data_IF_342404977266
#
_entry.id   IF_342404977266
#
_cell.length_a   1.000
_cell.length_b   1.000
_cell.length_c   1.000
_cell.angle_alpha   90.00
_cell.angle_beta   90.00
_cell.angle_gamma   90.00
#
_symmetry.space_group_name_H-M   'P 1'
#
loop_
_entity.id
_entity.type
_entity.pdbx_description
1 polymer ?
#
# COMPACT_ATOMS: atom_id res chain seq x y z
N UNK A 1 -4.43 -15.67 -6.10
CA UNK A 1 -5.09 -15.09 -7.52
C UNK A 1 -3.94 -14.87 -8.43
N UNK A 2 -4.84 -14.97 -9.95
CA UNK A 2 -3.91 -14.77 -11.07
C UNK A 2 -3.75 -13.57 -11.96
N UNK A 3 -2.66 -13.31 -12.12
CA UNK A 3 -2.98 -11.95 -13.17
C UNK A 3 -1.94 -12.07 -14.48
N UNK A 4 -2.51 -11.59 -15.33
CA UNK A 4 -1.84 -11.69 -16.35
C UNK A 4 -0.56 -10.43 -16.81
N UNK A 5 0.31 -10.38 -16.79
CA UNK A 5 1.35 -8.97 -16.83
C UNK A 5 1.78 -9.00 -18.37
N UNK A 6 1.33 -8.28 -19.05
CA UNK A 6 2.54 -7.55 -20.31
C UNK A 6 4.12 -7.27 -19.89
N UNK A 7 5.00 -7.78 -20.21
CA UNK A 7 6.35 -7.25 -19.81
C UNK A 7 7.24 -7.38 -21.43
N UNK A 8 7.92 -6.34 -21.53
CA UNK A 8 8.68 -6.17 -23.04
C UNK A 8 10.09 -7.66 -22.51
N UNK A 9 10.98 -7.94 -23.61
CA UNK A 9 11.54 -8.72 -23.41
C UNK A 9 13.20 -8.39 -22.45
N UNK A 10 13.29 -7.24 -22.58
CA UNK A 10 14.31 -6.82 -21.66
C UNK A 10 13.97 -7.15 -20.46
N UNK A 11 12.94 -6.78 -20.24
CA UNK A 11 12.05 -6.96 -18.34
C UNK A 11 12.25 -8.14 -18.35
N UNK A 12 11.88 -9.30 -18.90
CA UNK A 12 11.85 -10.78 -18.81
C UNK A 12 13.21 -11.22 -18.00
N UNK A 13 14.77 -10.73 -19.43
CA UNK A 13 15.84 -10.83 -19.13
C UNK A 13 15.93 -11.12 -17.87
N UNK A 14 15.94 -9.12 -17.51
CA UNK A 14 16.24 -8.97 -16.47
C UNK A 14 15.70 -9.54 -14.86
N UNK A 15 14.66 -9.77 -14.91
CA UNK A 15 14.26 -10.41 -13.92
C UNK A 15 14.51 -11.99 -14.02
N UNK A 16 14.96 -12.59 -15.21
CA UNK A 16 15.88 -13.89 -15.01
C UNK A 16 17.08 -14.00 -14.26
N UNK A 17 17.83 -13.11 -14.87
CA UNK A 17 19.09 -12.68 -14.32
C UNK A 17 19.28 -12.33 -12.78
N UNK A 18 17.97 -11.34 -12.09
CA UNK A 18 17.98 -11.51 -11.43
C UNK A 18 17.47 -12.56 -10.23
N UNK A 19 16.75 -13.94 -10.93
CA UNK A 19 16.28 -14.46 -10.37
C UNK A 19 17.33 -15.94 -10.11
N UNK A 20 18.02 -15.61 -10.90
CA UNK A 20 19.16 -16.36 -11.04
C UNK A 20 20.36 -15.92 -9.78
N UNK A 21 20.69 -14.82 -9.45
CA UNK A 21 21.35 -14.14 -8.78
C UNK A 21 21.12 -14.53 -7.53
N UNK A 22 19.89 -13.88 -7.01
CA UNK A 22 19.17 -14.42 -5.46
C UNK A 22 18.65 -15.24 -5.42
N UNK A 23 18.58 -16.56 -6.60
CA UNK A 23 18.44 -18.07 -6.38
C UNK A 23 16.68 -17.97 -5.68
N UNK A 24 16.22 -17.14 -6.36
CA UNK A 24 14.24 -17.40 -6.41
C UNK A 24 13.67 -17.72 -7.81
N UNK A 25 12.85 -17.94 -7.78
CA UNK A 25 11.71 -18.07 -8.51
C UNK A 25 11.19 -16.69 -9.21
N UNK A 26 11.20 -16.29 -10.38
CA UNK A 26 10.71 -15.44 -11.11
C UNK A 26 9.39 -14.93 -10.27
N UNK A 27 8.69 -15.50 -10.27
CA UNK A 27 7.35 -15.68 -9.34
C UNK A 27 7.44 -14.86 -7.83
N UNK A 28 8.29 -15.25 -6.72
CA UNK A 28 8.73 -15.13 -5.56
C UNK A 28 9.07 -13.39 -6.02
N UNK A 29 9.98 -13.22 -7.24
CA UNK A 29 10.13 -12.01 -6.47
C UNK A 29 9.69 -10.88 -7.51
N UNK A 30 8.00 -10.99 -8.16
CA UNK A 30 7.38 -10.35 -8.40
C UNK A 30 6.81 -10.18 -7.27
N UNK A 31 5.96 -10.72 -6.55
CA UNK A 31 5.06 -10.83 -5.69
C UNK A 31 6.34 -10.10 -4.14
N UNK A 32 7.33 -10.70 -4.09
CA UNK A 32 8.31 -9.64 -3.37
C UNK A 32 8.52 -8.02 -4.06
N UNK A 33 8.97 -7.52 -4.90
CA UNK A 33 8.09 -6.28 -5.71
C UNK A 33 6.92 -5.34 -5.36
N UNK A 34 5.95 -6.68 -5.45
CA UNK A 34 4.42 -6.68 -5.72
C UNK A 34 4.35 -5.53 -3.82
N UNK A 35 4.43 -6.40 -2.94
CA UNK A 35 4.66 -6.19 -1.51
C UNK A 35 5.76 -4.69 -0.95
N UNK A 36 6.62 -4.92 -1.65
CA UNK A 36 7.77 -3.73 -1.35
C UNK A 36 6.78 -2.42 -2.00
N UNK A 37 6.05 -2.16 -3.26
CA UNK A 37 5.41 -1.55 -3.95
C UNK A 37 4.68 -0.66 -2.71
N UNK A 38 3.80 -1.83 -2.71
CA UNK A 38 2.50 -1.74 -1.56
C UNK A 38 3.00 -0.74 -0.61
N UNK A 39 4.17 -1.23 0.22
CA UNK A 39 4.50 -0.85 1.48
C UNK A 39 5.14 0.17 1.48
N UNK A 40 5.47 0.88 0.52
CA UNK A 40 6.19 2.00 0.32
C UNK A 40 4.98 2.98 0.15
N UNK A 41 3.63 3.01 -1.26
CA UNK A 41 2.44 3.26 -0.84
C UNK A 41 1.82 3.33 -0.07
N UNK A 42 1.49 2.16 1.07
CA UNK A 42 0.92 2.96 2.06
C UNK A 42 1.29 3.86 2.95
N UNK A 43 2.21 4.19 2.98
CA UNK A 43 2.73 5.09 4.64
C UNK A 43 2.27 6.34 3.87
N UNK A 44 2.86 6.69 2.23
CA UNK A 44 1.87 7.93 1.95
C UNK A 44 0.98 8.29 1.83
N UNK A 45 0.07 6.92 1.72
CA UNK A 45 -1.45 7.46 2.23
C UNK A 45 -1.83 7.47 3.33
N UNK A 46 -1.72 7.09 4.55
CA UNK A 46 -1.61 7.00 6.23
C UNK A 46 -1.18 8.40 6.74
N UNK A 47 -0.37 9.05 6.20
CA UNK A 47 -0.13 10.61 6.09
C UNK A 47 -1.35 11.08 5.52
N UNK A 48 -1.91 10.93 4.81
CA UNK A 48 -3.14 11.88 4.28
C UNK A 48 -4.38 11.21 5.02
N UNK A 49 -4.62 10.29 5.45
CA UNK A 49 -5.77 9.53 6.41
C UNK A 49 -5.99 9.80 8.04
N UNK A 50 -4.88 10.18 8.21
CA UNK A 50 -4.68 10.65 9.71
C UNK A 50 -4.88 12.37 9.68
N UNK A 51 -4.41 13.18 8.42
CA UNK A 51 -4.70 14.41 8.40
C UNK A 51 -5.59 15.09 8.23
N UNK A 52 -6.55 14.28 7.48
CA UNK A 52 -8.26 14.60 7.58
C UNK A 52 -9.27 14.29 8.68
N UNK A 53 -8.75 14.06 9.60
CA UNK A 53 -8.99 14.14 11.04
C UNK A 53 -8.67 15.13 12.21
N UNK A 54 -7.03 16.11 11.49
CA UNK A 54 -6.42 17.12 12.57
C UNK A 54 -7.50 17.74 11.90
N UNK A 55 -7.37 18.07 10.66
CA UNK A 55 -8.10 19.52 10.63
C UNK A 55 -9.52 19.86 11.24
N UNK A 56 -10.46 18.58 11.38
CA UNK A 56 -11.38 18.43 12.16
C UNK A 56 -11.23 18.84 13.60
N UNK A 57 -11.11 20.23 14.39
CA UNK A 57 -11.54 20.84 15.24
C UNK A 57 -12.67 20.45 16.15
N UNK A 58 -13.09 19.23 15.78
CA UNK A 58 -14.28 19.20 16.43
C UNK A 58 -13.68 18.80 17.74
N UNK A 59 -14.17 19.23 18.82
CA UNK A 59 -14.57 18.85 20.33
C UNK A 59 -14.72 17.67 20.67
N UNK A 60 -14.05 16.30 20.86
CA UNK A 60 -14.94 14.54 20.84
C UNK A 60 -15.84 15.09 21.88
N UNK A 61 -15.75 15.82 23.05
CA UNK A 61 -16.45 16.01 24.39
C UNK A 61 -18.40 16.61 23.64
N UNK A 62 -17.59 17.90 23.03
CA UNK A 62 -18.86 18.66 22.28
C UNK A 62 -19.80 17.64 21.53
N UNK A 63 -18.67 17.11 21.01
CA UNK A 63 -20.38 15.95 20.17
C UNK A 63 -20.59 14.54 20.39
N UNK A 64 -19.74 13.99 21.69
CA UNK A 64 -20.24 13.19 22.32
C UNK A 64 -21.93 14.10 23.55
N UNK A 65 -21.91 14.88 23.54
CA UNK A 65 -22.72 15.66 24.55
C UNK A 65 -23.98 16.00 23.69
N UNK A 66 -23.68 16.59 22.34
CA UNK A 66 -24.94 17.11 21.65
C UNK A 66 -25.36 15.20 20.89
N UNK A 67 -24.61 14.27 20.50
CA UNK A 67 -24.98 13.17 20.42
C UNK A 67 -26.30 12.19 21.31
N UNK A 68 -25.97 12.35 22.84
CA UNK A 68 -26.51 12.73 24.28
C UNK A 68 -28.04 13.26 24.58
N UNK A 69 -27.43 14.54 23.77
CA UNK A 69 -28.85 15.41 24.38
C UNK A 69 -30.14 14.90 23.42
N UNK A 70 -29.50 14.46 22.41
CA UNK A 70 -30.37 13.66 21.26
C UNK A 70 -31.54 12.42 21.82
N UNK A 71 -30.75 11.85 23.07
CA UNK A 71 -31.68 10.50 23.55
C UNK A 71 -32.64 10.89 24.88
#
# INVERSE_FOLDING_TARGET
MRALIDMNDAQVEALDALAKRTRQSRAALIRAAIDDYLDRHHREQVEDGFGLWGERKVDGIAYQEKVRGEW
#
